data_IF_297877875238
#
_entry.id   IF_297877875238
#
_cell.length_a   1.000
_cell.length_b   1.000
_cell.length_c   1.000
_cell.angle_alpha   90.00
_cell.angle_beta   90.00
_cell.angle_gamma   90.00
#
_symmetry.space_group_name_H-M   'P 1'
#
loop_
_entity.id
_entity.type
_entity.pdbx_description
1 polymer ?
#
# COMPACT_ATOMS: atom_id res chain seq x y z
N UNK A 1 -35.04 38.99 -22.30
CA UNK A 1 -33.67 39.00 -23.36
C UNK A 1 -32.74 38.58 -22.24
N UNK A 2 -32.60 37.14 -21.92
CA UNK A 2 -31.44 35.90 -22.56
C UNK A 2 -30.06 36.55 -22.65
N UNK A 3 -28.74 36.28 -21.43
CA UNK A 3 -28.56 34.85 -21.76
C UNK A 3 -27.06 34.92 -20.51
N UNK A 4 -26.86 34.22 -19.42
CA UNK A 4 -26.48 33.08 -19.30
C UNK A 4 -25.10 32.87 -19.62
N UNK A 5 -24.45 32.90 -18.89
CA UNK A 5 -22.92 32.66 -19.08
C UNK A 5 -22.20 32.52 -17.46
N UNK A 6 -22.93 31.15 -17.23
CA UNK A 6 -21.92 30.00 -17.61
C UNK A 6 -20.61 30.26 -17.73
N UNK A 7 -19.48 29.68 -17.13
CA UNK A 7 -18.39 28.74 -16.99
C UNK A 7 -17.37 28.70 -15.94
N UNK A 8 -17.58 27.61 -15.07
CA UNK A 8 -16.08 27.14 -15.16
C UNK A 8 -14.37 28.29 -14.23
N UNK A 9 -15.10 28.59 -13.37
CA UNK A 9 -13.71 28.59 -12.30
C UNK A 9 -12.67 27.22 -11.97
N UNK A 10 -12.06 26.74 -12.76
CA UNK A 10 -11.06 25.73 -12.88
C UNK A 10 -11.33 25.14 -12.04
N UNK A 11 -11.42 23.72 -11.45
CA UNK A 11 -10.69 22.77 -10.93
C UNK A 11 -9.97 22.65 -11.89
N UNK A 12 -8.26 23.24 -11.13
CA UNK A 12 -7.18 22.83 -11.16
C UNK A 12 -6.96 21.36 -10.59
N UNK A 13 -7.84 19.86 -11.23
CA UNK A 13 -7.52 18.86 -11.13
C UNK A 13 -5.66 18.82 -11.20
N UNK A 14 -4.97 18.84 -9.80
CA UNK A 14 -4.03 18.52 -10.43
C UNK A 14 -3.76 16.94 -11.21
N UNK A 15 -3.80 16.73 -12.46
CA UNK A 15 -3.60 15.70 -12.72
C UNK A 15 -1.68 15.36 -12.23
N UNK A 16 -2.42 14.10 -11.57
CA UNK A 16 -0.76 12.97 -11.41
C UNK A 16 -0.67 12.38 -12.36
N UNK A 17 0.69 13.44 -13.25
CA UNK A 17 1.03 12.72 -14.56
C UNK A 17 1.87 11.41 -14.09
N UNK A 18 0.90 10.25 -14.29
CA UNK A 18 1.37 8.61 -14.37
C UNK A 18 1.73 8.40 -15.89
N UNK A 19 3.14 8.18 -16.33
CA UNK A 19 3.52 7.71 -17.46
C UNK A 19 3.80 6.37 -17.04
N UNK A 20 3.21 5.35 -18.06
CA UNK A 20 2.77 3.69 -18.21
C UNK A 20 4.13 3.29 -19.32
N UNK A 21 5.31 2.64 -19.24
CA UNK A 21 6.36 2.18 -19.93
C UNK A 21 5.98 0.47 -20.05
N UNK A 22 5.48 -0.38 -20.99
CA UNK A 22 5.40 -1.35 -21.24
C UNK A 22 6.13 -1.82 -21.88
N UNK A 23 7.15 -3.04 -21.19
CA UNK A 23 8.09 -3.83 -21.89
C UNK A 23 7.67 -5.25 -21.86
N UNK A 24 8.21 -6.26 -22.49
CA UNK A 24 8.27 -7.74 -22.84
C UNK A 24 8.43 -8.38 -21.77
N UNK A 25 9.00 -7.74 -20.46
CA UNK A 25 9.48 -8.75 -19.31
C UNK A 25 8.80 -8.03 -18.10
N UNK A 26 8.64 -7.30 -18.36
CA UNK A 26 8.30 -5.53 -17.45
C UNK A 26 7.39 -4.63 -17.58
N UNK A 27 6.58 -3.72 -16.90
CA UNK A 27 5.82 -1.97 -16.59
C UNK A 27 6.75 -1.40 -16.18
N UNK A 28 7.12 -0.52 -16.84
CA UNK A 28 7.91 0.27 -15.60
C UNK A 28 6.69 1.79 -15.64
N UNK A 29 6.85 2.17 -14.01
CA UNK A 29 5.51 3.16 -13.89
C UNK A 29 6.22 4.44 -13.05
N UNK A 30 6.23 5.32 -13.90
CA UNK A 30 6.93 6.67 -13.38
C UNK A 30 5.20 7.62 -12.97
N UNK A 31 6.13 8.17 -11.66
CA UNK A 31 4.43 9.01 -11.04
C UNK A 31 5.48 10.67 -10.66
N UNK A 32 4.90 11.81 -11.23
CA UNK A 32 5.43 12.56 -11.23
C UNK A 32 5.09 13.29 -9.35
N UNK A 33 5.87 14.00 -9.39
CA UNK A 33 5.17 14.43 -7.35
C UNK A 33 6.01 15.53 -7.63
N UNK A 34 5.22 16.25 -6.74
CA UNK A 34 5.52 18.04 -6.18
C UNK A 34 5.15 18.20 -4.70
N UNK A 35 5.38 18.76 -4.06
CA UNK A 35 5.50 19.08 -2.65
C UNK A 35 5.88 19.89 -1.85
N UNK A 36 5.47 20.03 0.00
CA UNK A 36 6.26 20.46 0.73
C UNK A 36 6.39 19.13 1.67
N UNK A 37 7.21 18.72 2.50
CA UNK A 37 7.56 17.97 3.57
C UNK A 37 8.36 16.61 2.97
N UNK A 38 7.69 15.70 3.63
CA UNK A 38 7.74 14.30 3.63
C UNK A 38 7.19 13.83 2.44
N UNK A 39 7.27 12.98 1.65
CA UNK A 39 6.64 12.32 0.65
C UNK A 39 5.98 11.08 1.00
N UNK A 40 5.20 10.93 1.24
CA UNK A 40 4.61 9.18 1.25
C UNK A 40 3.22 8.85 0.38
N UNK A 41 3.99 7.26 -0.07
CA UNK A 41 3.32 7.20 -1.44
C UNK A 41 3.02 5.67 -0.85
N UNK A 42 1.43 4.90 -0.92
CA UNK A 42 0.65 4.06 -0.56
C UNK A 42 0.70 3.17 -1.75
N UNK A 43 1.48 1.48 -2.05
CA UNK A 43 1.00 1.39 -2.73
C UNK A 43 -0.25 0.24 -2.45
N UNK A 44 -0.50 -0.47 -3.44
CA UNK A 44 -1.93 -1.18 -3.26
C UNK A 44 -1.26 -2.68 -3.61
N UNK A 45 -2.01 -3.53 -2.44
CA UNK A 45 -1.20 -5.06 -2.34
C UNK A 45 -1.03 -5.16 -3.46
N UNK A 46 -1.88 -5.64 -4.65
CA UNK A 46 -1.64 -5.87 -6.12
C UNK A 46 -0.41 -5.32 -6.80
N UNK A 47 -0.26 -4.34 -6.52
CA UNK A 47 0.90 -3.51 -6.92
C UNK A 47 2.25 -3.52 -6.31
N UNK A 48 2.06 -4.18 -5.10
CA UNK A 48 3.61 -3.94 -4.31
C UNK A 48 3.93 -5.52 -5.21
N UNK A 49 3.02 -6.46 -4.67
CA UNK A 49 3.03 -8.13 -4.75
C UNK A 49 4.05 -7.89 -6.13
N UNK A 50 3.72 -7.11 -7.12
CA UNK A 50 4.70 -7.48 -8.48
C UNK A 50 5.58 -6.29 -8.85
N UNK A 51 5.92 -5.55 -7.91
CA UNK A 51 7.34 -4.61 -8.05
C UNK A 51 8.33 -5.77 -7.84
N UNK A 52 9.48 -5.10 -8.59
CA UNK A 52 10.72 -5.92 -8.93
C UNK A 52 11.30 -5.43 -7.20
N UNK A 53 12.07 -6.54 -6.80
CA UNK A 53 13.19 -6.05 -5.60
C UNK A 53 13.90 -4.78 -6.22
N UNK A 54 14.14 -3.70 -5.38
CA UNK A 54 15.09 -3.15 -5.84
C UNK A 54 15.27 -2.37 -7.17
N UNK A 55 14.00 -2.14 -7.33
CA UNK A 55 13.57 -1.38 -8.63
C UNK A 55 13.12 0.25 -8.38
N UNK A 56 12.97 0.24 -6.87
CA UNK A 56 11.85 1.50 -6.75
C UNK A 56 13.41 2.87 -6.36
N UNK A 57 13.06 3.84 -7.35
CA UNK A 57 13.55 4.78 -7.22
C UNK A 57 13.26 6.26 -7.49
N UNK A 58 13.67 7.11 -6.87
CA UNK A 58 13.12 8.58 -7.30
C UNK A 58 14.27 9.52 -7.57
N UNK A 59 13.90 10.13 -8.60
CA UNK A 59 14.78 11.01 -9.45
C UNK A 59 14.14 12.72 -8.89
N UNK A 60 14.87 13.46 -8.56
CA UNK A 60 14.62 14.99 -8.34
C UNK A 60 15.48 15.53 -7.14
N UNK A 61 14.40 15.91 -6.34
CA UNK A 61 14.69 16.53 -5.16
C UNK A 61 15.81 15.54 -4.38
N UNK A 62 16.93 15.69 -3.66
CA UNK A 62 17.47 14.60 -2.83
C UNK A 62 17.00 14.63 -1.79
N UNK A 63 16.72 13.63 -0.84
CA UNK A 63 15.80 13.24 0.47
C UNK A 63 16.92 12.35 1.52
N UNK A 64 16.82 12.67 2.28
CA UNK A 64 18.29 12.32 3.82
C UNK A 64 17.73 10.73 3.91
N UNK A 65 16.36 10.19 3.72
CA UNK A 65 16.23 9.05 3.84
C UNK A 65 14.96 8.38 3.07
N UNK A 66 15.01 6.88 3.04
CA UNK A 66 13.78 6.52 2.02
C UNK A 66 13.71 5.46 3.43
N UNK A 67 12.27 5.01 4.00
CA UNK A 67 11.69 4.01 4.75
C UNK A 67 10.51 3.31 3.89
N UNK A 68 10.40 1.71 3.92
CA UNK A 68 9.08 0.87 3.49
C UNK A 68 8.70 0.64 4.55
N UNK A 69 7.39 0.94 4.39
CA UNK A 69 6.31 0.14 5.84
C UNK A 69 5.55 -0.88 5.51
N UNK A 70 5.47 -1.55 6.38
CA UNK A 70 3.96 -2.26 5.39
C UNK A 70 3.25 -1.92 7.31
N UNK A 71 1.85 -1.43 7.09
CA UNK A 71 1.43 -0.28 7.90
C UNK A 71 0.55 -1.18 8.62
N UNK A 72 0.70 -1.00 9.73
CA UNK A 72 0.37 -2.00 11.81
C UNK A 72 -1.21 -1.31 11.55
N UNK A 73 -2.06 -0.80 11.04
CA UNK A 73 -3.31 -0.12 10.69
C UNK A 73 -4.09 -1.32 10.06
N UNK A 74 -3.71 -2.32 9.28
CA UNK A 74 -4.51 -3.15 8.67
C UNK A 74 -4.91 -4.47 9.87
N UNK A 75 -4.41 -4.64 10.67
CA UNK A 75 -4.92 -5.19 11.68
C UNK A 75 -6.02 -5.12 12.51
N UNK A 76 -7.03 -3.91 11.86
CA UNK A 76 -7.97 -3.31 12.59
C UNK A 76 -8.92 -4.49 12.26
N UNK A 77 -9.79 -5.25 13.28
CA UNK A 77 -10.75 -6.03 12.58
C UNK A 77 -10.32 -7.50 12.68
N UNK A 78 -8.72 -7.54 12.83
CA UNK A 78 -8.48 -9.20 12.50
C UNK A 78 -8.96 -9.64 13.65
N UNK A 79 -9.30 -11.27 13.35
CA UNK A 79 -9.90 -11.89 14.75
C UNK A 79 -8.34 -13.27 15.18
N UNK A 80 -8.05 -12.84 16.10
CA UNK A 80 -7.33 -13.56 16.64
C UNK A 80 -7.39 -14.27 17.84
N UNK A 81 -6.42 -15.36 18.52
CA UNK A 81 -6.36 -15.77 19.99
C UNK A 81 -5.60 -15.29 20.65
N UNK A 82 -6.01 -15.11 21.60
CA UNK A 82 -5.16 -14.54 22.57
C UNK A 82 -4.84 -15.06 23.55
N UNK A 83 -3.66 -15.78 24.53
CA UNK A 83 -3.52 -16.64 25.10
C UNK A 83 -3.01 -15.93 26.37
N UNK A 84 -3.73 -15.54 27.55
CA UNK A 84 -4.03 -14.89 28.61
C UNK A 84 -3.23 -15.74 29.66
N UNK A 85 -2.02 -15.73 30.42
CA UNK A 85 -1.51 -16.32 31.35
C UNK A 85 -2.16 -15.04 33.07
N UNK A 86 -2.95 -16.11 33.47
CA UNK A 86 -3.74 -15.22 34.69
C UNK A 86 -2.51 -16.30 35.73
N UNK A 87 -2.29 -15.99 36.99
CA UNK A 87 -1.73 -16.29 38.11
C UNK A 87 -1.74 -17.69 38.26
N UNK A 88 -2.68 -18.71 37.66
CA UNK A 88 -3.29 -20.21 37.95
C UNK A 88 -3.79 -20.87 36.68
N UNK A 89 -3.91 -19.93 35.70
CA UNK A 89 -4.88 -20.88 34.61
C UNK A 89 -4.46 -20.00 33.08
N UNK A 90 -4.02 -20.73 31.81
CA UNK A 90 -3.20 -20.33 30.73
C UNK A 90 -5.31 -20.31 29.88
N UNK A 91 -5.68 -18.83 29.72
CA UNK A 91 -7.17 -19.10 29.10
C UNK A 91 -6.36 -17.91 27.31
N UNK A 92 -7.40 -19.12 26.70
CA UNK A 92 -7.05 -18.88 25.53
C UNK A 92 -8.64 -18.42 24.57
N UNK A 93 -8.37 -17.07 24.40
CA UNK A 93 -9.67 -16.12 24.26
C UNK A 93 -10.01 -15.62 22.32
N UNK A 94 -10.67 -15.86 22.19
CA UNK A 94 -11.06 -15.26 20.64
C UNK A 94 -11.57 -13.55 20.60
N UNK A 95 -11.04 -12.99 20.41
CA UNK A 95 -10.82 -11.72 20.46
C UNK A 95 -10.76 -10.90 19.05
N UNK A 96 -11.56 -9.91 18.55
CA UNK A 96 -11.19 -8.80 17.26
C UNK A 96 -10.36 -7.62 17.96
N UNK A 97 -8.93 -7.13 17.31
CA UNK A 97 -8.22 -5.99 17.12
C UNK A 97 -9.47 -4.84 17.27
N UNK A 98 -9.27 -3.91 17.93
CA UNK A 98 -9.93 -2.56 17.90
C UNK A 98 -8.95 -1.34 17.69
N UNK A 99 -7.70 -1.59 18.47
CA UNK A 99 -6.32 -0.50 17.68
C UNK A 99 -5.97 -1.33 17.82
N UNK A 100 -4.96 -1.35 16.52
CA UNK A 100 -3.52 -2.26 16.32
C UNK A 100 -2.77 -1.68 16.82
N UNK A 101 -2.52 -0.33 17.22
CA UNK A 101 -1.27 0.73 18.07
C UNK A 101 -1.24 0.30 19.48
N UNK A 102 -2.27 0.43 20.13
CA UNK A 102 -2.67 -0.27 21.17
C UNK A 102 -2.66 -1.78 21.91
N UNK A 103 -2.50 -2.32 20.77
CA UNK A 103 -3.47 -3.91 20.64
C UNK A 103 -4.75 -3.80 21.62
N UNK A 104 -5.80 -2.72 21.74
CA UNK A 104 -7.14 -2.77 22.10
C UNK A 104 -7.87 -4.11 21.79
N UNK A 105 -8.09 -4.80 21.99
CA UNK A 105 -9.30 -6.19 21.59
C UNK A 105 -10.50 -6.09 22.14
N UNK A 106 -11.53 -7.05 21.53
CA UNK A 106 -12.98 -7.12 21.88
C UNK A 106 -12.82 -8.79 21.69
N UNK A 107 -13.43 -9.09 23.48
CA UNK A 107 -13.83 -10.43 22.99
C UNK A 107 -14.84 -10.83 22.39
N UNK A 108 -15.11 -12.08 21.25
CA UNK A 108 -15.99 -11.88 21.09
C UNK A 108 -16.91 -12.65 21.37
N UNK A 109 -16.89 -13.43 22.42
CA UNK A 109 -17.90 -14.34 23.25
C UNK A 109 -18.85 -13.17 24.44
N UNK A 110 -18.08 -11.89 24.65
CA UNK A 110 -18.40 -11.19 26.22
C UNK A 110 -18.86 -9.86 25.40
N UNK A 111 -18.42 -9.63 24.78
CA UNK A 111 -17.59 -8.21 24.32
C UNK A 111 -17.59 -6.95 24.79
N UNK A 112 -16.49 -7.69 25.97
CA UNK A 112 -15.54 -7.06 27.03
C UNK A 112 -14.21 -6.62 25.89
N UNK A 113 -13.90 -5.16 26.57
CA UNK A 113 -12.34 -4.72 25.90
C UNK A 113 -11.55 -5.40 26.87
N UNK A 114 -10.32 -5.58 26.00
CA UNK A 114 -8.87 -5.36 27.00
C UNK A 114 -7.88 -5.49 26.23
N UNK A 115 -6.41 -5.08 27.12
CA UNK A 115 -5.72 -5.14 26.07
C UNK A 115 -4.66 -6.60 26.28
N UNK A 116 -4.17 -6.82 25.33
CA UNK A 116 -3.01 -8.01 24.99
C UNK A 116 -1.35 -7.39 24.66
N UNK A 117 -0.40 -8.37 25.33
CA UNK A 117 0.92 -8.01 24.62
C UNK A 117 0.80 -8.74 22.84
N UNK A 118 1.90 -8.47 22.28
CA UNK A 118 1.82 -8.63 20.79
C UNK A 118 2.34 -9.94 20.89
N UNK A 119 3.21 -10.38 21.52
CA UNK A 119 3.22 -12.22 22.04
C UNK A 119 2.67 -13.14 22.20
N UNK A 120 1.50 -12.55 22.93
CA UNK A 120 0.63 -13.17 23.57
C UNK A 120 -0.28 -13.74 22.14
N UNK A 121 -0.66 -13.45 21.36
CA UNK A 121 -1.24 -13.18 20.20
C UNK A 121 -1.36 -14.29 18.94
N UNK A 122 -1.99 -15.12 18.85
CA UNK A 122 -1.95 -15.96 17.62
C UNK A 122 -3.27 -16.31 16.55
N UNK A 123 -2.80 -15.76 15.00
CA UNK A 123 -3.49 -15.68 14.28
C UNK A 123 -4.66 -16.67 13.80
N UNK A 124 -5.80 -16.55 13.26
CA UNK A 124 -6.74 -18.13 13.55
C UNK A 124 -6.58 -17.98 11.90
N UNK A 125 -6.77 -17.33 10.73
CA UNK A 125 -6.37 -17.23 9.57
C UNK A 125 -5.28 -16.72 9.18
N UNK A 126 -4.91 -17.37 8.05
CA UNK A 126 -3.62 -16.52 6.59
C UNK A 126 -4.03 -15.10 7.33
N UNK A 127 -2.86 -14.61 7.70
CA UNK A 127 -2.80 -12.73 8.42
C UNK A 127 -3.63 -12.20 7.20
N UNK A 128 -4.49 -11.39 7.50
CA UNK A 128 -5.35 -10.54 7.00
C UNK A 128 -4.29 -10.01 5.66
N UNK A 129 -4.55 -9.47 4.40
CA UNK A 129 -4.00 -9.45 3.42
C UNK A 129 -3.43 -7.78 3.74
N UNK A 130 -2.39 -7.38 4.28
CA UNK A 130 -2.05 -6.20 5.02
C UNK A 130 -2.38 -5.05 4.02
N UNK A 131 -3.24 -4.57 3.58
CA UNK A 131 -3.50 -3.06 2.63
C UNK A 131 -2.19 -2.44 3.37
N UNK A 132 -1.32 -2.14 1.62
CA UNK A 132 -0.46 -0.87 2.15
C UNK A 132 0.89 -1.33 2.42
N UNK A 133 1.75 -2.11 1.67
CA UNK A 133 3.33 -1.06 1.38
C UNK A 133 3.26 -0.20 1.14
N UNK A 134 4.33 0.98 2.30
CA UNK A 134 3.93 2.26 1.80
C UNK A 134 5.50 2.66 2.04
N UNK A 135 5.73 3.61 0.89
CA UNK A 135 7.28 4.41 0.85
C UNK A 135 7.68 5.55 1.26
N UNK A 136 8.55 5.78 2.27
CA UNK A 136 8.04 7.39 2.52
C UNK A 136 9.62 7.59 2.25
N UNK A 137 9.40 8.99 1.42
CA UNK A 137 11.02 9.96 1.49
C UNK A 137 10.70 10.54 1.98
N UNK A 138 11.71 10.64 3.13
CA UNK A 138 12.42 11.40 4.40
C UNK A 138 12.76 12.96 3.54
N UNK A 139 12.49 13.76 3.52
CA UNK A 139 13.43 15.20 3.40
C UNK A 139 14.36 16.20 4.52
N UNK A 140 15.33 16.46 4.08
CA UNK A 140 16.09 17.66 5.43
C UNK A 140 15.16 18.31 6.37
N UNK A 141 13.97 18.65 5.85
CA UNK A 141 13.10 19.10 6.82
C UNK A 141 11.73 19.71 6.16
N UNK A 142 10.79 19.92 7.40
CA UNK A 142 9.33 19.59 6.89
C UNK A 142 8.90 20.56 5.85
N UNK A 143 9.52 21.84 5.71
CA UNK A 143 9.30 23.09 5.04
C UNK A 143 10.12 22.99 3.32
N UNK A 144 10.93 21.27 3.63
CA UNK A 144 11.54 21.67 1.94
C UNK A 144 10.75 21.42 1.01
N UNK A 145 10.65 22.27 -0.43
CA UNK A 145 9.91 21.88 -1.07
C UNK A 145 10.70 20.62 -1.97
N UNK A 146 10.02 20.00 -2.44
CA UNK A 146 10.71 18.85 -3.36
C UNK A 146 9.65 18.73 -4.89
N UNK A 147 10.12 18.31 -5.89
CA UNK A 147 9.77 17.81 -7.12
C UNK A 147 10.73 16.63 -7.56
N UNK A 148 10.01 15.34 -7.98
CA UNK A 148 11.06 14.64 -8.44
C UNK A 148 9.63 13.83 -9.23
N UNK A 149 10.30 12.53 -9.70
CA UNK A 149 9.71 11.42 -10.26
C UNK A 149 9.46 9.97 -9.02
N UNK A 150 8.81 9.58 -8.94
CA UNK A 150 9.04 8.14 -7.98
C UNK A 150 8.80 6.95 -9.11
N UNK A 151 9.70 6.04 -9.54
CA UNK A 151 9.86 5.22 -10.05
C UNK A 151 9.96 3.63 -9.97
N UNK A 152 9.54 2.44 -10.50
CA UNK A 152 9.04 1.30 -10.03
C UNK A 152 9.00 0.57 -11.47
N UNK A 153 9.60 -0.61 -11.57
CA UNK A 153 9.20 -1.78 -12.17
C UNK A 153 8.56 -2.71 -11.59
N UNK A 154 7.58 -3.20 -12.18
CA UNK A 154 6.33 -4.06 -12.08
C UNK A 154 6.65 -5.39 -13.35
N UNK A 155 6.54 -6.77 -12.67
CA UNK A 155 6.80 -7.64 -13.30
C UNK A 155 5.83 -7.59 -14.04
N UNK A 156 6.27 -8.10 -15.52
CA UNK A 156 5.12 -7.72 -16.81
C UNK A 156 3.95 -8.99 -16.35
N UNK A 157 2.86 -8.45 -16.90
CA UNK A 157 1.51 -9.98 -17.10
C UNK A 157 2.45 -10.50 -18.40
N UNK A 158 2.85 -11.78 -18.14
CA UNK A 158 3.15 -12.60 -19.06
C UNK A 158 1.94 -12.99 -20.33
N UNK A 159 1.99 -12.21 -21.57
CA UNK A 159 0.62 -12.16 -22.68
C UNK A 159 1.47 -13.98 -23.14
N UNK A 160 0.81 -14.76 -22.80
CA UNK A 160 1.31 -15.63 -23.67
C UNK A 160 -0.27 -15.71 -24.67
N UNK A 161 0.68 -15.25 -25.92
CA UNK A 161 -0.37 -15.18 -27.23
C UNK A 161 -0.95 -16.60 -27.37
N UNK A 162 -1.99 -16.76 -27.53
CA UNK A 162 -3.26 -17.60 -27.36
C UNK A 162 -3.12 -18.23 -28.97
N UNK A 163 -2.43 -17.60 -29.79
CA UNK A 163 -2.24 -17.68 -31.14
C UNK A 163 -1.48 -18.11 -31.55
N UNK A 164 -0.83 -19.72 -32.47
CA UNK A 164 0.00 -20.23 -33.50
C UNK A 164 -0.56 -19.76 -34.24
N UNK A 165 0.23 -18.65 -34.77
CA UNK A 165 -0.24 -18.02 -36.80
C UNK A 165 0.61 -19.38 -37.45
N UNK A 166 -0.62 -20.28 -37.66
CA UNK A 166 -0.07 -21.77 -38.63
C UNK A 166 -0.12 -21.04 -40.30
N UNK A 167 1.16 -20.65 -40.45
CA UNK A 167 1.45 -20.38 -41.71
C UNK A 167 1.05 -21.82 -42.61
N UNK A 168 0.08 -22.30 -43.16
CA UNK A 168 -0.68 -22.42 -44.68
C UNK A 168 0.19 -21.94 -45.83
N UNK A 169 1.17 -22.65 -46.01
CA UNK A 169 1.24 -22.59 -47.38
C UNK A 169 0.89 -23.29 -48.62
N UNK A 170 0.12 -22.37 -49.10
CA UNK A 170 -0.51 -23.26 -50.71
C UNK A 170 0.56 -22.72 -51.49
N UNK A 171 0.71 -23.84 -51.89
CA UNK A 171 1.59 -24.50 -53.04
C UNK A 171 0.54 -24.27 -54.20
#
# INVERSE_FOLDING_TARGET
MLFLSFALLCLTQSLLAVDLSIYKSFTEVRQAHSGIGDYAYEFANAEYDNIIDGSISWEGTQFARQEVYNTIESLQGAKVTVRRSTVCKCETIEAKIIDPNSMLLQNLNTGAYFYADKDSIEYTSIRPNNGGKALILQFNNEKTQHTGTLSYLMTGITWESSYDLLLTGNN
#
